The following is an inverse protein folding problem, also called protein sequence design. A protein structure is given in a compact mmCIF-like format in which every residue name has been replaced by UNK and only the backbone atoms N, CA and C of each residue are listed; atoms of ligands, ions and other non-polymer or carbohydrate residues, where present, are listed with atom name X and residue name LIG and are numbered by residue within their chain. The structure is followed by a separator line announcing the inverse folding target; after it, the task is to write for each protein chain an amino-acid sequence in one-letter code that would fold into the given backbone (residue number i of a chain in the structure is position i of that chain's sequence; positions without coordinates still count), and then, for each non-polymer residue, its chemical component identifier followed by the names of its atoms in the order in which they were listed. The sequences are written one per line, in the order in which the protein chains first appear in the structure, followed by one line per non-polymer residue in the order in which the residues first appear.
data_IF_693241055585
#
_entry.id   IF_693241055585
#
_cell.length_a   1.000
_cell.length_b   1.000
_cell.length_c   1.000
_cell.angle_alpha   90.00
_cell.angle_beta   90.00
_cell.angle_gamma   90.00
#
_symmetry.space_group_name_H-M   'P 1'
#
loop_
_entity.id
_entity.type
_entity.pdbx_description
1 polymer ?
#
# COMPACT_ATOMS: atom_id res chain seq x y z
N UNK A 1 -34.78 -2.15 6.20
CA UNK A 1 -36.06 -2.64 5.68
C UNK A 1 -37.08 -3.52 6.55
N UNK A 2 -38.13 -3.67 6.09
CA UNK A 2 -39.22 -4.68 7.46
C UNK A 2 -39.27 -6.00 6.66
N UNK A 3 -39.07 -6.90 7.92
CA UNK A 3 -39.31 -8.24 7.20
C UNK A 3 -41.40 -8.57 7.18
N UNK A 4 -41.69 -8.55 6.28
CA UNK A 4 -42.83 -8.72 5.36
C UNK A 4 -43.36 -10.05 5.40
N UNK A 5 -44.71 -10.77 4.86
CA UNK A 5 -45.08 -11.66 4.43
C UNK A 5 -44.63 -12.08 2.99
N UNK A 6 -43.99 -10.52 1.92
CA UNK A 6 -43.70 -10.49 0.71
C UNK A 6 -42.01 -10.83 0.67
N UNK A 7 -41.39 -10.62 1.94
CA UNK A 7 -40.23 -10.99 1.87
C UNK A 7 -40.03 -12.43 2.80
N UNK A 8 -40.64 -13.22 3.83
CA UNK A 8 -40.41 -14.41 3.80
C UNK A 8 -41.00 -15.20 2.49
N UNK A 9 -41.91 -14.75 1.60
CA UNK A 9 -42.34 -15.44 0.62
C UNK A 9 -40.91 -15.16 -0.73
N UNK A 10 -40.45 -14.51 -0.38
CA UNK A 10 -38.92 -14.29 -1.23
C UNK A 10 -37.84 -15.19 -0.96
N UNK A 11 -37.44 -15.33 0.49
CA UNK A 11 -36.95 -15.98 1.11
C UNK A 11 -37.39 -17.27 0.94
N UNK A 12 -38.92 -18.51 1.02
CA UNK A 12 -38.65 -19.60 0.63
C UNK A 12 -38.56 -19.65 -0.59
N UNK A 13 -39.16 -18.58 -1.69
CA UNK A 13 -38.65 -18.80 -3.25
C UNK A 13 -37.04 -18.95 -3.42
N UNK A 14 -35.99 -17.93 -2.61
CA UNK A 14 -34.91 -18.07 -2.77
C UNK A 14 -34.50 -19.91 -2.27
N UNK A 15 -35.21 -20.22 -1.53
CA UNK A 15 -34.49 -21.40 -0.62
C UNK A 15 -34.75 -22.48 -1.83
N UNK A 16 -36.37 -22.24 -2.11
CA UNK A 16 -36.57 -23.73 -3.09
C UNK A 16 -35.70 -23.45 -4.70
N UNK A 17 -35.35 -22.15 -5.25
CA UNK A 17 -34.40 -22.10 -6.13
C UNK A 17 -32.91 -22.89 -5.79
N UNK A 18 -32.41 -22.31 -4.77
CA UNK A 18 -31.18 -22.93 -4.37
C UNK A 18 -31.70 -24.43 -4.06
N UNK A 19 -32.22 -24.94 -3.60
CA UNK A 19 -32.60 -26.80 -3.81
C UNK A 19 -32.51 -26.96 -5.40
N UNK A 20 -33.59 -26.64 -6.07
CA UNK A 20 -33.13 -26.57 -7.33
C UNK A 20 -32.18 -27.04 -8.02
N UNK A 21 -31.19 -25.69 -8.00
CA UNK A 21 -30.04 -25.47 -8.48
C UNK A 21 -29.07 -26.78 -8.39
N UNK A 22 -28.86 -27.11 -7.01
CA UNK A 22 -28.42 -28.14 -6.30
C UNK A 22 -28.28 -29.23 -6.78
N UNK A 23 -29.62 -30.08 -6.51
CA UNK A 23 -29.80 -31.26 -6.82
C UNK A 23 -30.11 -31.70 -7.82
N UNK A 24 -30.26 -30.25 -9.31
CA UNK A 24 -30.08 -31.03 -10.53
C UNK A 24 -31.61 -31.66 -11.25
N UNK A 25 -32.25 -32.04 -10.14
CA UNK A 25 -33.17 -33.21 -10.46
C UNK A 25 -34.51 -32.42 -9.34
N UNK A 26 -35.73 -32.48 -9.77
CA UNK A 26 -37.16 -32.52 -8.84
C UNK A 26 -37.33 -31.07 -8.08
N UNK A 27 -38.04 -30.27 -9.00
CA UNK A 27 -39.72 -29.49 -9.07
C UNK A 27 -39.61 -29.02 -6.85
N UNK A 28 -38.66 -28.54 -6.51
CA UNK A 28 -38.61 -28.25 -4.69
C UNK A 28 -39.91 -26.90 -5.24
N UNK A 29 -40.55 -26.73 -4.34
CA UNK A 29 -41.70 -25.69 -4.92
C UNK A 29 -41.89 -25.06 -3.53
N UNK A 30 -41.61 -23.77 -3.51
CA UNK A 30 -42.07 -23.04 -2.56
C UNK A 30 -42.63 -23.34 -1.73
N UNK A 31 -44.16 -23.93 -1.59
CA UNK A 31 -45.06 -24.86 -0.45
C UNK A 31 -43.96 -25.75 0.57
N UNK A 32 -42.90 -26.29 -0.29
CA UNK A 32 -41.95 -27.04 0.67
C UNK A 32 -41.12 -26.57 1.26
N UNK A 33 -40.51 -25.12 1.74
CA UNK A 33 -40.27 -24.57 2.51
C UNK A 33 -40.81 -24.20 3.45
N UNK A 34 -40.76 -24.88 4.51
CA UNK A 34 -41.26 -24.25 5.54
C UNK A 34 -40.76 -23.09 7.10
N UNK A 35 -41.35 -22.51 7.69
CA UNK A 35 -40.52 -21.61 8.38
C UNK A 35 -41.54 -21.57 9.50
N UNK A 36 -40.53 -21.66 10.72
CA UNK A 36 -40.89 -21.89 12.28
C UNK A 36 -40.70 -21.25 12.83
N UNK A 37 -41.52 -20.78 13.90
CA UNK A 37 -41.04 -19.95 14.76
C UNK A 37 -39.75 -18.17 14.23
N UNK A 38 -40.72 -17.60 13.50
CA UNK A 38 -40.67 -16.28 13.36
C UNK A 38 -40.47 -15.50 14.49
N UNK A 39 -39.61 -14.92 14.70
CA UNK A 39 -39.44 -13.84 15.97
C UNK A 39 -39.45 -12.18 15.47
N UNK A 40 -39.55 -11.20 16.02
CA UNK A 40 -39.77 -9.79 15.67
C UNK A 40 -38.25 -9.35 15.83
N UNK A 41 -37.39 -9.88 16.11
CA UNK A 41 -35.72 -9.81 15.85
C UNK A 41 -35.51 -10.79 14.38
N UNK A 42 -36.20 -11.05 13.43
CA UNK A 42 -36.08 -11.57 12.12
C UNK A 42 -34.83 -13.02 12.41
N UNK A 43 -35.30 -13.91 13.57
CA UNK A 43 -34.86 -15.45 13.67
C UNK A 43 -35.81 -16.65 13.32
N UNK A 44 -35.41 -17.61 12.69
CA UNK A 44 -36.61 -18.47 12.09
C UNK A 44 -35.66 -19.91 11.77
N UNK A 45 -36.36 -20.53 12.21
CA UNK A 45 -35.34 -22.71 11.57
C UNK A 45 -36.27 -22.28 10.54
N UNK A 46 -35.95 -23.27 9.84
CA UNK A 46 -36.87 -22.82 8.77
C UNK A 46 -35.76 -24.89 7.73
N UNK A 47 -37.26 -25.87 7.42
CA UNK A 47 -37.40 -27.17 6.84
C UNK A 47 -37.92 -27.02 5.65
N UNK A 48 -37.10 -27.99 4.37
CA UNK A 48 -36.91 -28.32 3.33
C UNK A 48 -37.76 -29.55 3.15
N UNK A 49 -38.96 -30.00 2.54
CA UNK A 49 -39.49 -30.92 2.21
C UNK A 49 -39.16 -31.07 0.80
N UNK A 50 -39.79 -32.67 0.44
CA UNK A 50 -39.69 -33.60 -0.67
C UNK A 50 -40.66 -33.96 -0.76
N UNK A 51 -42.21 -33.11 -1.76
CA UNK A 51 -43.56 -34.10 -1.78
C UNK A 51 -43.50 -35.18 -2.73
N UNK A 52 -42.34 -35.00 -3.59
CA UNK A 52 -42.01 -35.62 -4.77
C UNK A 52 -41.77 -37.18 -3.90
N UNK A 53 -40.98 -37.36 -2.71
CA UNK A 53 -40.96 -38.59 -2.18
C UNK A 53 -41.83 -39.14 -0.44
N UNK A 54 -42.36 -39.87 -0.50
CA UNK A 54 -42.10 -40.36 0.97
C UNK A 54 -41.31 -39.79 1.53
N UNK A 55 -40.53 -39.14 2.11
CA UNK A 55 -40.05 -38.62 2.86
C UNK A 55 -40.16 -37.75 3.48
N UNK A 56 -40.43 -37.59 4.50
CA UNK A 56 -40.64 -36.37 5.31
C UNK A 56 -39.83 -35.09 5.18
N UNK A 57 -38.93 -34.65 5.09
CA UNK A 57 -37.56 -33.93 5.31
C UNK A 57 -36.58 -34.10 4.48
N UNK A 58 -35.84 -33.11 3.64
CA UNK A 58 -34.16 -33.79 3.05
C UNK A 58 -33.38 -33.27 4.29
N UNK A 59 -32.88 -33.80 3.68
CA UNK A 59 -31.52 -33.87 4.67
C UNK A 59 -30.74 -32.58 4.59
N UNK A 60 -30.43 -32.47 6.25
CA UNK A 60 -30.47 -30.98 6.80
C UNK A 60 -28.62 -30.55 5.74
N UNK A 61 -27.91 -31.69 6.00
CA UNK A 61 -26.23 -31.25 4.85
C UNK A 61 -26.50 -31.42 3.41
N UNK A 62 -27.67 -31.53 2.41
CA UNK A 62 -28.09 -31.23 1.41
C UNK A 62 -28.58 -29.68 1.18
N UNK A 63 -29.31 -30.14 2.16
CA UNK A 63 -30.02 -28.21 2.19
C UNK A 63 -28.64 -27.07 2.66
N UNK A 64 -27.84 -27.18 3.36
CA UNK A 64 -26.86 -26.58 3.70
C UNK A 64 -25.49 -26.58 2.53
N UNK A 65 -25.54 -27.69 1.45
CA UNK A 65 -24.40 -27.90 0.96
C UNK A 65 -25.43 -26.75 -0.44
N UNK A 66 -26.46 -27.06 -0.83
CA UNK A 66 -27.41 -26.34 -1.10
C UNK A 66 -27.66 -24.53 -1.40
N UNK A 67 -27.88 -23.55 -0.14
CA UNK A 67 -27.87 -22.88 0.49
C UNK A 67 -25.93 -22.01 0.54
N UNK A 68 -24.89 -23.01 0.75
CA UNK A 68 -23.18 -22.61 0.54
C UNK A 68 -23.07 -22.45 -0.57
N UNK A 69 -23.81 -22.87 -1.63
CA UNK A 69 -23.37 -22.74 -2.88
C UNK A 69 -23.83 -21.53 -3.86
N UNK A 70 -25.25 -21.32 -3.11
CA UNK A 70 -25.91 -20.45 -3.95
C UNK A 70 -26.05 -19.18 -2.96
N UNK A 71 -25.29 -18.92 -1.90
CA UNK A 71 -25.47 -17.72 -0.84
C UNK A 71 -25.16 -16.31 -1.46
N UNK A 72 -23.99 -16.14 -1.90
CA UNK A 72 -24.10 -15.06 -2.42
C UNK A 72 -25.23 -14.76 -3.11
N UNK A 73 -26.04 -15.31 -3.97
CA UNK A 73 -26.78 -14.80 -4.97
C UNK A 73 -28.39 -14.52 -4.07
N UNK A 74 -28.46 -15.69 -2.65
CA UNK A 74 -29.39 -15.07 -1.47
C UNK A 74 -29.45 -14.06 -0.72
N UNK A 75 -28.04 -13.64 -0.25
CA UNK A 75 -27.63 -12.57 0.03
C UNK A 75 -27.65 -11.21 -0.78
N UNK A 76 -27.54 -11.22 -2.12
CA UNK A 76 -27.63 -10.19 -3.11
C UNK A 76 -29.43 -10.05 -3.07
N UNK A 77 -30.16 -11.02 -3.02
CA UNK A 77 -31.81 -10.93 -3.22
C UNK A 77 -32.05 -9.52 -2.25
N UNK A 78 -31.64 -10.02 -1.23
CA UNK A 78 -31.68 -8.95 0.12
C UNK A 78 -30.88 -7.90 0.64
N UNK A 79 -29.71 -7.70 -0.20
CA UNK A 79 -29.31 -6.69 -0.13
C UNK A 79 -28.39 -7.18 1.11
N UNK A 80 -28.48 -7.99 2.15
CA UNK A 80 -27.70 -8.73 2.87
C UNK A 80 -26.32 -9.07 2.43
N UNK A 81 -25.34 -8.73 3.79
CA UNK A 81 -23.81 -9.56 3.86
C UNK A 81 -23.99 -10.75 4.56
N UNK A 82 -22.88 -11.85 4.55
CA UNK A 82 -22.86 -12.72 5.18
C UNK A 82 -22.42 -12.57 6.31
N UNK A 83 -22.52 -11.10 7.19
CA UNK A 83 -22.22 -11.50 8.66
C UNK A 83 -23.53 -10.93 8.63
N UNK A 84 -24.46 -10.39 7.92
CA UNK A 84 -25.81 -10.14 8.76
C UNK A 84 -26.50 -10.91 8.12
N UNK A 85 -27.26 -11.82 7.31
CA UNK A 85 -27.78 -13.18 6.92
C UNK A 85 -26.56 -14.25 7.23
N UNK A 86 -27.25 -14.73 8.72
CA UNK A 86 -26.17 -15.76 9.09
C UNK A 86 -26.94 -17.19 9.05
N UNK A 87 -26.41 -17.70 8.01
CA UNK A 87 -27.03 -19.67 8.94
C UNK A 87 -26.47 -20.18 10.10
N UNK A 88 -26.89 -20.05 11.32
CA UNK A 88 -26.28 -20.81 12.56
C UNK A 88 -25.39 -22.28 12.54
N UNK A 89 -25.93 -23.28 11.44
CA UNK A 89 -24.79 -24.15 10.93
C UNK A 89 -24.17 -24.88 9.86
N UNK A 90 -23.81 -23.33 8.90
CA UNK A 90 -23.41 -22.99 7.78
C UNK A 90 -22.17 -22.51 7.87
N UNK A 91 -21.04 -22.92 8.00
CA UNK A 91 -19.84 -22.23 7.80
C UNK A 91 -19.75 -21.09 7.17
N UNK A 92 -19.32 -19.62 7.00
CA UNK A 92 -19.39 -18.76 6.64
C UNK A 92 -18.46 -18.77 5.46
N UNK A 93 -18.84 -18.64 4.06
CA UNK A 93 -18.04 -18.45 2.90
C UNK A 93 -17.36 -17.41 2.49
N UNK A 94 -17.26 -16.69 3.57
CA UNK A 94 -16.12 -15.20 3.20
C UNK A 94 -14.58 -16.12 3.56
N UNK A 95 -13.73 -16.35 2.24
CA UNK A 95 -12.33 -16.05 2.71
C UNK A 95 -12.07 -15.07 3.55
N UNK A 96 -10.90 -15.64 4.67
CA UNK A 96 -11.12 -14.76 5.68
C UNK A 96 -9.91 -13.08 4.90
N UNK A 97 -10.51 -11.77 5.38
CA UNK A 97 -10.12 -11.02 4.70
C UNK A 97 -8.21 -10.84 4.47
N UNK A 98 -8.07 -10.92 3.25
CA UNK A 98 -6.48 -10.97 2.42
C UNK A 98 -6.00 -10.30 3.25
N UNK A 99 -5.19 -10.59 4.25
CA UNK A 99 -4.18 -9.63 5.01
C UNK A 99 -3.19 -9.16 3.81
N UNK A 100 -2.97 -7.93 3.80
CA UNK A 100 -1.53 -6.84 2.79
C UNK A 100 -0.39 -8.10 3.22
N UNK A 101 -0.21 -8.50 2.06
CA UNK A 101 1.38 -9.42 2.35
C UNK A 101 1.70 -8.82 2.90
N UNK A 102 2.17 -7.33 3.39
CA UNK A 102 3.14 -6.56 4.02
C UNK A 102 2.10 -5.36 5.08
N UNK A 103 2.73 -5.16 6.04
CA UNK A 103 2.32 -4.84 6.89
C UNK A 103 3.00 -3.30 6.91
N UNK A 104 2.05 -1.97 6.49
CA UNK A 104 1.92 -1.06 6.32
C UNK A 104 3.29 -0.04 7.12
N UNK A 105 3.27 -0.39 8.27
CA UNK A 105 4.16 0.37 9.28
C UNK A 105 5.46 -0.36 8.48
N UNK A 106 5.67 -0.74 7.76
CA UNK A 106 7.09 -1.67 7.64
C UNK A 106 7.65 -0.82 6.44
N UNK A 107 7.05 -0.05 5.49
CA UNK A 107 6.78 0.45 4.57
C UNK A 107 7.07 2.04 4.91
N UNK A 108 6.64 2.26 6.06
CA UNK A 108 6.80 3.56 6.83
C UNK A 108 7.81 3.58 7.26
N UNK A 109 8.11 2.56 8.42
CA UNK A 109 9.87 2.74 8.45
C UNK A 109 11.03 2.78 7.52
N UNK A 110 10.70 1.92 6.24
CA UNK A 110 11.45 1.89 5.61
C UNK A 110 12.13 3.26 4.47
N UNK A 111 11.05 4.20 4.57
CA UNK A 111 10.97 5.27 3.77
C UNK A 111 12.22 6.35 4.65
N UNK A 112 11.25 6.27 6.06
CA UNK A 112 12.24 7.14 7.31
C UNK A 112 13.62 6.85 7.52
N UNK A 113 13.68 5.70 7.46
CA UNK A 113 14.88 4.93 7.61
C UNK A 113 16.19 5.85 6.24
N UNK A 114 15.88 5.27 5.54
CA UNK A 114 16.20 5.94 4.06
C UNK A 114 16.40 7.29 4.07
N UNK A 115 15.18 8.25 4.46
CA UNK A 115 15.86 9.43 4.23
C UNK A 115 16.75 10.10 5.55
N UNK A 116 16.86 9.62 6.59
CA UNK A 116 17.64 9.81 7.51
C UNK A 116 18.76 9.19 7.81
N UNK A 117 19.19 8.29 6.78
CA UNK A 117 20.59 7.92 6.56
C UNK A 117 20.98 8.71 5.50
N UNK A 118 20.12 8.98 4.26
CA UNK A 118 20.24 10.22 2.99
C UNK A 118 20.73 11.69 3.69
N UNK A 119 20.10 12.35 5.05
CA UNK A 119 20.27 13.27 5.81
C UNK A 119 21.46 13.20 6.54
N UNK A 120 21.94 11.90 7.31
CA UNK A 120 23.57 12.01 7.43
C UNK A 120 24.49 12.03 6.59
N UNK A 121 24.60 10.94 5.52
CA UNK A 121 25.59 11.13 4.47
C UNK A 121 25.65 12.75 3.71
N UNK A 122 24.74 13.42 3.45
CA UNK A 122 24.64 14.80 3.11
C UNK A 122 25.28 15.76 4.07
N UNK A 123 25.18 15.40 5.41
CA UNK A 123 25.74 16.19 6.75
C UNK A 123 27.06 16.21 7.04
N UNK A 124 27.55 14.57 6.35
CA UNK A 124 29.18 14.25 6.55
C UNK A 124 29.92 14.91 5.25
N UNK A 125 29.17 15.16 4.14
CA UNK A 125 29.73 15.04 2.74
C UNK A 125 30.14 16.85 3.05
N UNK A 126 29.04 17.21 3.28
CA UNK A 126 28.80 19.16 3.39
C UNK A 126 29.92 19.34 4.41
N UNK A 127 29.91 18.62 5.74
CA UNK A 127 30.62 19.11 6.06
C UNK A 127 32.09 18.79 5.96
N UNK A 128 32.63 17.57 5.36
CA UNK A 128 33.94 17.25 4.59
C UNK A 128 34.33 18.74 3.64
N UNK A 129 33.23 19.03 2.76
CA UNK A 129 33.78 20.17 2.08
C UNK A 129 34.03 21.39 2.28
N UNK A 130 32.96 21.62 2.82
CA UNK A 130 33.38 23.31 3.87
C UNK A 130 34.69 23.15 4.35
N UNK A 131 35.00 22.04 5.48
CA UNK A 131 35.96 22.22 5.88
C UNK A 131 37.38 22.37 4.60
N UNK A 132 37.60 21.87 3.98
CA UNK A 132 37.90 21.54 2.66
C UNK A 132 37.88 22.54 1.69
N UNK A 133 37.37 23.71 1.70
CA UNK A 133 37.09 24.76 1.33
C UNK A 133 37.59 25.72 2.47
N UNK A 134 36.96 25.72 3.69
CA UNK A 134 38.15 26.89 4.09
C UNK A 134 39.47 26.30 4.62
N UNK A 135 40.29 25.38 4.40
CA UNK A 135 41.12 25.30 4.39
C UNK A 135 42.01 25.34 3.44
N UNK A 136 41.29 25.84 1.89
CA UNK A 136 41.87 26.51 1.13
C UNK A 136 42.14 28.12 0.98
N UNK A 137 41.54 28.61 2.16
CA UNK A 137 40.95 29.97 2.46
C UNK A 137 41.48 30.85 3.51
N UNK A 138 42.64 30.95 3.48
CA UNK A 138 43.82 31.85 3.90
C UNK A 138 44.79 32.30 3.95
N UNK A 139 45.03 33.75 3.52
CA UNK A 139 44.94 34.33 2.65
C UNK A 139 45.87 35.43 2.27
N UNK A 140 45.66 35.47 0.77
CA UNK A 140 46.59 36.78 0.19
C UNK A 140 45.40 37.72 -0.29
N UNK A 141 45.41 38.96 0.40
CA UNK A 141 44.89 40.12 0.01
C UNK A 141 43.61 39.98 -0.57
N UNK A 142 42.39 41.03 0.52
CA UNK A 142 41.47 41.77 -0.27
C UNK A 142 41.42 42.12 -1.74
N UNK A 143 40.93 42.19 -2.40
CA UNK A 143 40.25 43.13 -3.11
C UNK A 143 39.33 42.58 -4.35
N UNK A 144 37.94 43.62 -3.95
CA UNK A 144 36.75 43.60 -4.28
C UNK A 144 36.58 42.66 -5.69
N UNK A 145 35.11 41.85 -5.86
CA UNK A 145 34.25 42.39 -6.41
C UNK A 145 32.56 42.22 -6.43
N UNK A 146 31.53 42.62 -6.32
CA UNK A 146 30.40 42.73 -6.37
C UNK A 146 30.26 41.96 -8.02
N UNK A 147 29.39 41.16 -8.08
CA UNK A 147 28.06 40.72 -8.50
C UNK A 147 28.58 40.40 -10.11
N UNK A 148 27.85 39.16 -10.29
CA UNK A 148 27.31 38.62 -11.33
C UNK A 148 25.77 37.93 -10.99
N UNK A 149 24.88 38.87 -10.54
CA UNK A 149 23.52 38.58 -11.04
C UNK A 149 23.35 38.24 -12.68
N UNK A 150 22.68 37.46 -13.39
CA UNK A 150 22.75 37.64 -14.72
C UNK A 150 21.71 38.38 -15.27
N UNK A 151 22.00 39.55 -15.99
CA UNK A 151 21.49 40.31 -16.63
C UNK A 151 22.33 40.87 -18.03
N UNK A 152 21.79 39.53 -18.74
CA UNK A 152 21.61 39.97 -20.34
C UNK A 152 21.72 41.64 -20.76
N UNK A 153 23.07 41.89 -21.50
CA UNK A 153 23.37 42.65 -22.80
C UNK A 153 24.30 42.69 -22.89
N UNK A 154 24.09 42.16 -24.85
CA UNK A 154 24.89 43.16 -26.10
C UNK A 154 26.03 43.24 -26.15
N UNK A 155 26.53 42.47 -26.75
CA UNK A 155 27.95 42.55 -27.92
C UNK A 155 27.89 44.12 -28.33
N UNK A 156 29.51 44.14 -27.98
CA UNK A 156 30.39 44.89 -29.39
C UNK A 156 31.82 45.45 -28.84
N UNK A 157 32.69 45.23 -29.29
CA UNK A 157 33.97 45.87 -29.14
C UNK A 157 35.02 45.18 -29.13
N UNK A 158 36.12 45.09 -29.86
CA UNK A 158 38.21 43.97 -29.61
C UNK A 158 38.63 45.42 -30.28
N UNK A 159 40.17 45.79 -30.15
CA UNK A 159 41.05 44.71 -28.88
C UNK A 159 41.64 46.20 -28.40
N UNK A 160 43.06 45.61 -27.37
CA UNK A 160 43.71 45.74 -27.82
C UNK A 160 45.14 45.09 -26.97
N UNK A 161 46.10 44.97 -28.01
CA UNK A 161 47.25 43.98 -27.84
C UNK A 161 48.25 44.51 -26.85
N UNK A 162 49.14 43.67 -27.01
CA UNK A 162 50.64 43.57 -26.21
C UNK A 162 50.82 43.50 -25.15
N UNK A 163 51.88 42.26 -24.50
CA UNK A 163 52.97 42.15 -25.42
C UNK A 163 53.40 40.85 -24.62
N UNK A 164 54.27 39.68 -25.22
CA UNK A 164 54.91 38.60 -25.10
C UNK A 164 56.29 39.02 -24.09
N UNK A 165 56.76 38.37 -23.59
CA UNK A 165 57.98 37.81 -22.58
C UNK A 165 57.94 36.63 -22.17
N UNK A 166 58.03 35.55 -22.76
CA UNK A 166 59.09 34.16 -23.18
C UNK A 166 60.20 34.38 -21.53
N UNK A 167 59.53 33.15 -21.22
CA UNK A 167 60.63 32.07 -20.88
C UNK A 167 61.14 32.26 -19.53
N UNK A 168 61.15 31.21 -18.77
CA UNK A 168 62.21 30.96 -17.91
C UNK A 168 62.19 29.36 -17.01
N UNK A 169 62.18 28.35 -17.59
CA UNK A 169 62.66 27.11 -16.94
C UNK A 169 63.70 26.81 -16.28
N UNK A 170 63.63 26.63 -14.68
CA UNK A 170 64.72 25.91 -14.06
C UNK A 170 64.61 25.48 -12.79
N UNK A 171 64.39 24.18 -12.04
CA UNK A 171 64.37 24.07 -11.02
C UNK A 171 65.84 23.51 -10.63
N UNK A 172 66.39 23.87 -9.31
CA UNK A 172 67.66 23.23 -9.10
C UNK A 172 68.28 23.76 -7.60
N UNK A 173 68.16 22.50 -6.67
CA UNK A 173 68.76 22.20 -5.86
C UNK A 173 70.21 22.39 -5.39
N UNK A 174 69.94 22.68 -4.19
CA UNK A 174 71.57 22.74 -3.46
C UNK A 174 71.37 24.09 -2.11
N UNK A 175 71.80 23.25 -0.96
CA UNK A 175 72.51 23.15 0.13
C UNK A 175 73.34 24.07 0.64
N UNK A 176 73.54 24.14 2.37
CA UNK A 176 74.28 24.56 3.10
C UNK A 176 74.14 25.67 2.87
N UNK A 177 74.56 26.62 4.31
CA UNK A 177 75.36 27.06 5.63
C UNK A 177 75.01 27.26 6.48
N UNK A 178 75.86 27.22 7.69
CA UNK A 178 75.91 27.54 8.88
C UNK A 178 74.77 27.87 9.82
N UNK A 179 75.48 27.75 10.91
CA UNK A 179 76.92 27.31 11.96
C UNK A 179 75.84 27.30 13.65
N UNK A 180 76.31 27.07 14.35
CA UNK A 180 76.67 27.29 15.76
C UNK A 180 77.68 26.54 16.29
N UNK A 181 78.79 27.09 16.76
CA UNK A 181 80.22 26.28 17.65
C UNK A 181 79.30 26.64 19.00
N UNK A 182 80.40 25.83 19.73
CA UNK A 182 81.14 26.46 21.32
C UNK A 182 80.64 25.98 22.38
N UNK A 183 80.80 24.61 23.17
CA UNK A 183 82.01 24.92 23.51
C UNK A 183 81.26 24.32 25.32
N UNK A 184 81.79 24.07 26.59
CA UNK A 184 82.97 23.14 26.44
C UNK A 184 82.93 21.54 27.81
#
# INVERSE_FOLDING_TARGET
YAWDANEEYLFKAMVAFAMRRYSSKSTTQISNVLLCNVTDRVSFWFVVTDSAKNVTTVAGSEVEAAIRMNRNRINSAFLLSDKTLQFLKISSTIAPPVEPSTPVWLIVFGVVLCLTVAGIVFLIVTGIQRRKKQNKESPETEDLEEKCEVTVTIENGIPCETLDLKAGHINGVYAADDERFASL
#
